data_IF_168451201183
#
_entry.id   IF_168451201183
#
_cell.length_a   1.000
_cell.length_b   1.000
_cell.length_c   1.000
_cell.angle_alpha   90.00
_cell.angle_beta   90.00
_cell.angle_gamma   90.00
#
_symmetry.space_group_name_H-M   'P 1'
#
loop_
_entity.id
_entity.type
_entity.pdbx_description
1 polymer ?
#
# COMPACT_ATOMS: atom_id res chain seq x y z
N UNK A 1 -3.27 18.62 -16.58
CA UNK A 1 -3.64 18.45 -15.33
C UNK A 1 -3.42 17.28 -14.90
N UNK A 2 -2.52 16.76 -13.63
CA UNK A 2 -2.65 15.44 -13.63
C UNK A 2 -3.85 15.10 -12.35
N UNK A 3 -4.45 13.79 -12.68
CA UNK A 3 -5.95 13.75 -12.12
C UNK A 3 -5.56 12.52 -11.37
N UNK A 4 -4.24 11.36 -11.19
CA UNK A 4 -4.13 10.52 -10.14
C UNK A 4 -2.69 10.05 -10.66
N UNK A 5 -3.18 8.45 -10.24
CA UNK A 5 -1.36 8.02 -10.26
C UNK A 5 -1.77 6.41 -10.48
N UNK A 6 -1.05 5.93 -11.44
CA UNK A 6 -0.95 4.23 -11.39
C UNK A 6 0.13 3.82 -10.76
N UNK A 7 0.14 2.34 -10.43
CA UNK A 7 1.67 1.71 -10.17
C UNK A 7 1.14 0.75 -10.61
N UNK A 8 2.33 -0.20 -11.06
CA UNK A 8 2.25 -1.38 -11.71
C UNK A 8 3.36 -2.42 -10.40
N UNK A 9 2.28 -3.55 -9.96
CA UNK A 9 3.42 -4.12 -8.96
C UNK A 9 3.79 -5.26 -10.20
N UNK A 10 4.94 -5.77 -10.10
CA UNK A 10 5.55 -6.77 -11.05
C UNK A 10 5.79 -7.92 -9.68
N UNK A 11 5.54 -9.30 -10.15
CA UNK A 11 5.44 -10.37 -9.13
C UNK A 11 5.22 -11.49 -10.00
N UNK A 12 5.41 -12.68 -9.19
CA UNK A 12 5.78 -14.13 -9.45
C UNK A 12 4.33 -14.57 -9.49
N UNK A 13 3.29 -14.20 -9.00
CA UNK A 13 2.69 -14.36 -9.07
C UNK A 13 1.29 -13.54 -9.15
N UNK A 14 0.86 -13.51 -10.07
CA UNK A 14 -0.06 -12.23 -10.38
C UNK A 14 -1.65 -12.54 -9.89
N UNK A 15 -1.85 -13.80 -10.66
CA UNK A 15 -3.12 -13.97 -10.49
C UNK A 15 -3.87 -14.20 -8.98
N UNK A 16 -2.58 -14.67 -8.42
CA UNK A 16 -2.67 -14.59 -6.78
C UNK A 16 -2.50 -13.16 -6.08
N UNK A 17 -1.90 -12.50 -6.51
CA UNK A 17 -1.55 -10.98 -5.89
C UNK A 17 -2.87 -10.15 -6.43
N UNK A 18 -3.91 -10.36 -7.44
CA UNK A 18 -5.02 -9.47 -7.62
C UNK A 18 -6.16 -10.74 -6.61
N UNK A 19 -5.76 -11.59 -6.52
CA UNK A 19 -7.13 -11.77 -5.51
C UNK A 19 -6.84 -11.45 -4.18
N UNK A 20 -5.69 -11.58 -3.95
CA UNK A 20 -5.32 -10.78 -2.78
C UNK A 20 -5.68 -9.34 -2.34
N UNK A 21 -5.90 -8.47 -3.57
CA UNK A 21 -6.35 -7.34 -3.39
C UNK A 21 -7.32 -7.26 -3.37
N UNK A 22 -8.68 -7.98 -4.26
CA UNK A 22 -9.49 -8.09 -4.70
C UNK A 22 -10.45 -8.66 -3.02
N UNK A 23 -9.69 -9.62 -2.83
CA UNK A 23 -10.78 -10.25 -1.52
C UNK A 23 -9.87 -10.44 -0.33
N UNK A 24 -8.87 -9.35 0.14
CA UNK A 24 -7.96 -9.23 1.35
C UNK A 24 -8.47 -7.76 1.38
N UNK A 25 -7.88 -7.26 0.69
CA UNK A 25 -7.87 -5.73 1.21
C UNK A 25 -9.00 -4.99 0.39
N UNK A 26 -9.98 -5.95 -0.68
CA UNK A 26 -11.29 -4.91 -0.64
C UNK A 26 -11.21 -4.51 -1.72
N UNK A 27 -9.82 -3.68 -2.43
CA UNK A 27 -10.14 -2.69 -3.19
C UNK A 27 -10.49 -3.01 -4.38
N UNK A 28 -11.90 -2.20 -4.88
CA UNK A 28 -12.92 -2.12 -6.43
C UNK A 28 -11.66 -1.96 -7.14
N UNK A 29 -12.25 -3.34 -8.26
CA UNK A 29 -11.53 -3.33 -9.58
C UNK A 29 -12.26 -3.15 -10.62
N UNK A 30 -11.68 -2.52 -11.89
CA UNK A 30 -12.44 -3.01 -12.85
C UNK A 30 -11.41 -3.86 -14.07
N UNK A 31 -11.79 -4.89 -14.79
CA UNK A 31 -11.19 -5.65 -16.32
C UNK A 31 -11.04 -4.92 -16.94
N UNK A 32 -10.05 -4.87 -17.70
CA UNK A 32 -9.76 -4.07 -18.76
C UNK A 32 -9.26 -5.03 -19.88
N UNK A 33 -9.90 -6.75 -19.65
CA UNK A 33 -9.65 -7.63 -20.32
C UNK A 33 -8.22 -8.40 -20.49
N UNK A 34 -8.90 -9.61 -20.84
CA UNK A 34 -8.10 -11.05 -20.36
C UNK A 34 -7.58 -11.00 -19.08
N UNK A 35 -8.44 -10.52 -17.74
CA UNK A 35 -8.09 -10.50 -16.35
C UNK A 35 -7.26 -9.93 -15.84
N UNK A 36 -6.75 -8.59 -17.19
CA UNK A 36 -6.18 -7.56 -16.07
C UNK A 36 -6.92 -6.78 -15.57
N UNK A 37 -6.71 -7.08 -14.32
CA UNK A 37 -7.63 -6.18 -13.40
C UNK A 37 -6.77 -4.87 -12.54
N UNK A 38 -7.66 -3.83 -12.94
CA UNK A 38 -6.96 -2.33 -12.53
C UNK A 38 -7.16 -2.16 -11.32
N UNK A 39 -6.98 -1.71 -10.07
CA UNK A 39 -7.56 -1.89 -8.35
C UNK A 39 -7.58 -0.02 -8.69
N UNK A 40 -8.97 0.39 -8.14
CA UNK A 40 -9.00 1.93 -7.63
C UNK A 40 -8.57 1.87 -5.98
N UNK A 41 -7.33 2.30 -5.66
CA UNK A 41 -6.62 2.90 -4.32
C UNK A 41 -6.71 3.88 -3.74
N UNK A 42 -6.45 3.99 -2.68
CA UNK A 42 -7.11 4.89 -1.85
C UNK A 42 -5.97 6.11 -2.72
N UNK A 43 -6.21 7.48 -2.17
CA UNK A 43 -5.20 8.72 -2.93
C UNK A 43 -3.71 7.99 -2.61
N UNK A 44 -2.75 8.66 -3.49
CA UNK A 44 -1.75 8.34 -3.19
C UNK A 44 -1.06 9.97 -3.17
N UNK A 45 -0.02 9.48 -2.30
CA UNK A 45 1.18 10.41 -1.78
C UNK A 45 2.30 10.43 -2.43
N UNK A 46 3.03 11.12 -3.12
CA UNK A 46 4.19 11.10 -3.70
C UNK A 46 5.43 11.95 -3.05
N UNK A 47 6.42 11.25 -2.86
CA UNK A 47 7.68 11.84 -1.92
C UNK A 47 8.92 11.62 -2.34
N UNK A 48 9.94 12.10 -2.22
CA UNK A 48 10.96 12.19 -3.12
C UNK A 48 12.33 11.63 -1.92
N UNK A 49 12.92 10.78 -2.23
CA UNK A 49 14.13 10.73 -1.01
C UNK A 49 15.45 10.47 -1.91
N UNK A 50 16.38 11.01 -1.55
CA UNK A 50 17.61 11.41 -2.06
C UNK A 50 17.90 9.70 -2.48
N UNK A 51 18.87 9.84 -3.81
CA UNK A 51 19.09 8.13 -3.67
C UNK A 51 20.39 8.57 -5.20
N UNK A 52 20.89 7.58 -4.72
CA UNK A 52 22.13 7.53 -6.45
C UNK A 52 21.65 6.84 -7.55
N UNK A 53 20.34 6.14 -6.91
CA UNK A 53 19.76 5.27 -8.57
C UNK A 53 18.26 5.78 -8.70
N UNK A 54 18.12 5.99 -9.68
CA UNK A 54 16.74 6.41 -10.64
C UNK A 54 15.81 5.04 -10.64
N UNK A 55 14.69 5.60 -10.75
CA UNK A 55 13.65 4.39 -11.55
C UNK A 55 13.91 3.31 -10.44
N UNK A 56 13.61 3.70 -9.21
CA UNK A 56 13.64 3.34 -8.33
C UNK A 56 12.27 3.23 -7.61
N UNK A 57 11.18 2.47 -6.63
CA UNK A 57 10.06 2.78 -6.02
C UNK A 57 9.69 2.42 -4.86
N UNK A 58 9.52 2.84 -3.82
CA UNK A 58 8.72 1.91 -2.85
C UNK A 58 6.62 2.59 -2.72
N UNK A 59 6.15 1.73 -2.56
CA UNK A 59 4.50 1.65 -2.24
C UNK A 59 4.50 1.83 -0.89
N UNK A 60 3.61 2.44 -0.16
CA UNK A 60 3.48 2.04 0.91
C UNK A 60 1.61 2.62 0.99
N UNK A 61 0.88 1.70 1.47
CA UNK A 61 -0.50 1.53 1.76
C UNK A 61 -0.10 2.05 3.16
N UNK A 62 -1.50 3.40 3.10
CA UNK A 62 -1.75 4.46 4.60
C UNK A 62 -3.08 3.40 4.95
N UNK A 63 -2.79 4.05 6.45
CA UNK A 63 -4.29 3.48 7.55
C UNK A 63 -4.05 4.40 8.57
N UNK A 64 -5.07 4.25 9.27
CA UNK A 64 -5.14 5.01 10.14
C UNK A 64 -4.92 4.58 11.23
N UNK A 65 -4.87 2.98 11.70
CA UNK A 65 -4.77 2.39 13.03
C UNK A 65 -3.91 0.90 12.49
N UNK A 66 -2.44 1.08 12.80
CA UNK A 66 -1.36 0.04 12.40
C UNK A 66 -1.68 -1.28 13.02
N UNK A 67 -2.08 -1.17 14.15
CA UNK A 67 -2.48 -2.26 15.02
C UNK A 67 -3.60 -3.14 14.78
N UNK A 68 -4.48 -2.32 14.88
CA UNK A 68 -5.87 -2.81 14.54
C UNK A 68 -5.49 -3.44 12.82
N UNK A 69 -4.96 -2.98 11.91
CA UNK A 69 -4.59 -3.23 10.30
C UNK A 69 -3.97 -4.54 10.04
N UNK A 70 -2.95 -4.81 11.17
CA UNK A 70 -1.98 -6.45 11.29
C UNK A 70 -2.79 -7.20 12.13
N UNK A 71 -3.70 -6.69 12.72
CA UNK A 71 -4.18 -7.58 13.67
C UNK A 71 -5.31 -8.52 12.45
N UNK A 72 -6.11 -7.27 11.64
CA UNK A 72 -7.00 -7.89 10.19
C UNK A 72 -6.22 -9.05 9.42
N UNK A 73 -5.45 -8.36 8.93
CA UNK A 73 -4.70 -8.87 8.23
C UNK A 73 -4.01 -10.72 8.63
N UNK A 74 -3.45 -10.71 10.04
CA UNK A 74 -3.25 -11.84 10.59
C UNK A 74 -4.48 -13.43 10.93
N UNK A 75 -5.51 -12.24 10.74
CA UNK A 75 -6.53 -13.17 11.00
C UNK A 75 -7.00 -13.69 9.55
N UNK A 76 -6.63 -13.43 8.90
CA UNK A 76 -6.67 -13.35 7.34
C UNK A 76 -5.46 -14.19 6.73
N UNK A 77 -4.69 -14.70 7.68
CA UNK A 77 -3.29 -15.76 7.25
C UNK A 77 -2.55 -15.31 6.29
N UNK A 78 -2.30 -13.23 6.76
CA UNK A 78 -1.19 -12.71 6.26
C UNK A 78 -0.41 -12.75 6.96
N UNK A 79 1.35 -12.73 6.45
CA UNK A 79 2.22 -13.14 7.75
C UNK A 79 2.45 -11.27 7.40
N UNK A 80 3.04 -10.92 8.61
CA UNK A 80 3.49 -9.58 8.82
C UNK A 80 4.32 -9.75 9.56
N UNK A 81 5.06 -7.99 9.27
CA UNK A 81 6.46 -7.90 10.18
C UNK A 81 5.38 -7.50 11.43
N UNK A 82 7.00 -6.87 12.61
CA UNK A 82 6.76 -5.97 13.84
C UNK A 82 6.61 -4.62 12.96
N UNK A 83 5.66 -3.82 14.09
CA UNK A 83 5.65 -2.17 13.61
C UNK A 83 6.91 -1.76 14.35
N UNK A 84 7.77 -0.93 13.29
CA UNK A 84 8.45 -0.22 13.65
C UNK A 84 8.13 1.23 13.73
N UNK A 85 8.08 2.27 14.81
CA UNK A 85 8.18 3.48 15.11
C UNK A 85 9.21 4.65 14.27
N UNK A 86 8.69 4.99 13.63
CA UNK A 86 9.91 6.25 12.68
C UNK A 86 9.15 7.85 13.53
N UNK A 87 9.98 8.82 13.20
CA UNK A 87 9.61 10.24 13.16
C UNK A 87 8.35 10.40 12.60
N UNK A 88 8.38 9.79 11.54
CA UNK A 88 6.82 10.56 10.20
C UNK A 88 6.24 9.46 10.45
N UNK A 89 6.06 8.24 11.62
CA UNK A 89 4.68 7.62 11.84
C UNK A 89 5.44 6.27 11.77
N UNK A 90 4.50 5.06 11.96
CA UNK A 90 4.59 3.64 12.23
C UNK A 90 4.44 2.74 11.10
N UNK A 91 5.43 1.98 11.02
CA UNK A 91 5.50 1.31 9.64
C UNK A 91 5.47 -0.17 10.23
N UNK A 92 5.05 -1.15 9.02
CA UNK A 92 5.09 -2.52 8.98
C UNK A 92 4.80 -3.43 7.21
N UNK A 93 5.14 -4.17 7.61
CA UNK A 93 5.47 -4.97 5.75
C UNK A 93 4.73 -6.17 6.02
N UNK A 94 3.66 -6.14 5.21
CA UNK A 94 2.75 -7.63 4.83
C UNK A 94 3.63 -8.09 3.59
N UNK A 95 3.53 -9.83 3.44
CA UNK A 95 3.49 -10.56 2.07
C UNK A 95 2.42 -10.73 1.28
N UNK A 96 3.04 -10.60 0.24
CA UNK A 96 1.87 -10.52 -0.82
C UNK A 96 2.49 -12.36 -1.26
N UNK A 97 0.84 -12.89 -1.71
CA UNK A 97 0.84 -14.31 -2.26
C UNK A 97 2.46 -14.79 -2.75
N UNK A 98 2.68 -13.97 -3.73
CA UNK A 98 3.75 -14.28 -4.98
C UNK A 98 5.05 -14.03 -4.13
N UNK A 99 5.36 -14.10 -2.67
CA UNK A 99 6.58 -13.56 -2.62
C UNK A 99 6.68 -12.24 -1.81
N UNK A 100 6.50 -10.66 -2.85
CA UNK A 100 6.69 -9.63 -2.31
C UNK A 100 5.94 -9.08 -1.31
N UNK A 101 6.57 -7.85 -0.62
CA UNK A 101 6.46 -7.25 0.38
C UNK A 101 5.99 -5.96 -0.10
N UNK A 102 4.85 -5.33 0.79
CA UNK A 102 4.43 -4.16 0.64
C UNK A 102 4.45 -3.66 1.95
N UNK A 103 4.49 -2.33 2.13
CA UNK A 103 4.44 -1.45 2.90
C UNK A 103 3.36 -0.66 3.55
N UNK A 104 3.11 -1.12 4.99
CA UNK A 104 1.42 -0.15 5.57
C UNK A 104 1.99 0.46 6.19
N UNK A 105 1.64 2.21 6.37
CA UNK A 105 1.57 2.84 7.73
C UNK A 105 1.18 3.71 7.96
N UNK A 106 1.05 4.25 9.12
CA UNK A 106 0.27 5.03 10.09
C UNK A 106 0.85 6.48 9.99
N UNK A 107 0.72 7.18 9.28
CA UNK A 107 1.56 8.91 9.75
C UNK A 107 0.90 9.15 11.45
N UNK A 108 2.28 9.49 11.49
CA UNK A 108 2.16 10.28 12.88
C UNK A 108 0.98 11.31 13.29
N UNK A 109 0.78 12.25 12.01
CA UNK A 109 -0.27 13.34 12.13
C UNK A 109 -1.32 12.67 10.84
N UNK A 110 -2.51 12.98 11.13
CA UNK A 110 -3.68 12.46 9.96
C UNK A 110 -3.96 13.31 9.44
N UNK A 111 -2.63 14.15 8.94
CA UNK A 111 -3.31 15.03 7.79
C UNK A 111 -2.75 15.04 6.34
N UNK A 112 -2.42 13.37 6.53
CA UNK A 112 -1.92 13.26 4.77
C UNK A 112 -2.57 13.44 4.16
N UNK A 113 -3.10 12.70 2.97
CA UNK A 113 -4.32 12.79 1.84
C UNK A 113 -5.60 13.15 2.84
N UNK A 114 -6.15 13.84 2.38
CA UNK A 114 -7.90 14.27 2.48
C UNK A 114 -7.83 14.54 3.75
N UNK A 115 -6.91 15.16 4.45
CA UNK A 115 -7.21 15.95 5.75
C UNK A 115 -6.78 17.14 5.21
N UNK A 116 -6.48 17.89 6.21
CA UNK A 116 -6.14 19.13 6.12
C UNK A 116 -4.53 19.59 6.02
N UNK A 117 -3.81 18.83 5.91
CA UNK A 117 -3.34 19.31 5.93
C UNK A 117 -2.47 20.36 6.17
N UNK A 118 -3.47 21.21 5.96
CA UNK A 118 -2.86 22.22 6.03
C UNK A 118 -1.84 22.79 7.20
N UNK A 119 -1.98 21.70 7.94
CA UNK A 119 -0.74 21.99 9.03
C UNK A 119 0.34 21.47 8.50
N UNK A 120 0.65 21.44 7.66
CA UNK A 120 1.97 20.95 7.18
C UNK A 120 2.67 22.11 6.40
#
# INVERSE_FOLDING_TARGET
>A
MINGAHIVIYTKDPEADRAFFRDVLKFPSVDAGHDWLIFAMPPLEAAFHDSENNDQHELYLMCDDIAATLEDLKSKNVKVSDVSERPWGKVATFTLPGGGKISVYEPKTSDSIGSSSAEE
#
